data_IF_369342825621
#
_entry.id   IF_369342825621
#
_cell.length_a   1.000
_cell.length_b   1.000
_cell.length_c   1.000
_cell.angle_alpha   90.00
_cell.angle_beta   90.00
_cell.angle_gamma   90.00
#
_symmetry.space_group_name_H-M   'P 1'
#
loop_
_entity.id
_entity.type
_entity.pdbx_description
1 polymer ?
#
# COMPACT_ATOMS: atom_id res chain seq x y z
N UNK A 1 43.08 40.20 3.62
CA UNK A 1 42.51 41.76 3.60
C UNK A 1 41.36 41.51 2.27
N UNK A 2 39.85 41.04 2.44
CA UNK A 2 39.17 42.22 2.50
C UNK A 2 39.10 42.87 1.22
N UNK A 3 37.86 42.88 0.04
CA UNK A 3 36.35 42.64 0.38
C UNK A 3 35.93 43.26 -0.89
N UNK A 4 34.77 42.64 -0.93
CA UNK A 4 33.53 43.55 -1.65
C UNK A 4 33.55 44.42 -2.77
N UNK A 5 32.83 44.26 -3.55
CA UNK A 5 31.35 44.15 -4.08
C UNK A 5 31.29 46.19 -4.25
N UNK A 6 31.31 46.34 -5.90
CA UNK A 6 30.24 47.45 -6.16
C UNK A 6 30.18 47.70 -7.31
N UNK A 7 28.62 47.38 -7.34
CA UNK A 7 27.29 47.62 -8.49
C UNK A 7 27.84 49.22 -9.20
N UNK A 8 27.56 49.14 -10.51
CA UNK A 8 26.76 50.16 -10.97
C UNK A 8 25.44 49.83 -11.21
N UNK A 9 24.53 50.67 -11.72
CA UNK A 9 23.15 50.34 -11.88
C UNK A 9 23.15 51.95 -12.52
N UNK A 10 22.42 51.97 -14.15
CA UNK A 10 21.79 52.96 -14.47
C UNK A 10 22.59 53.69 -15.89
N UNK A 11 22.01 54.47 -16.87
CA UNK A 11 20.03 54.45 -17.56
C UNK A 11 20.05 54.86 -18.77
N UNK A 12 19.35 54.56 -19.59
CA UNK A 12 18.76 55.38 -20.55
C UNK A 12 17.09 54.40 -21.07
N UNK A 13 16.13 54.60 -20.99
CA UNK A 13 14.96 55.77 -20.77
C UNK A 13 14.42 55.82 -22.23
N UNK A 14 13.68 55.43 -22.44
CA UNK A 14 12.01 55.72 -23.05
C UNK A 14 11.48 54.22 -23.49
N UNK A 15 10.15 54.21 -23.50
CA UNK A 15 8.88 55.03 -22.84
C UNK A 15 7.91 54.69 -22.55
N UNK A 16 7.51 54.26 -21.10
CA UNK A 16 5.90 54.03 -20.87
C UNK A 16 4.87 53.44 -21.50
N UNK A 17 4.61 52.41 -21.06
CA UNK A 17 3.19 51.76 -20.53
C UNK A 17 3.20 50.47 -20.38
N UNK A 18 2.11 50.25 -18.85
CA UNK A 18 1.63 49.05 -18.26
C UNK A 18 2.73 48.22 -17.69
N UNK A 19 3.51 48.28 -16.68
CA UNK A 19 2.74 48.08 -15.99
C UNK A 19 1.34 46.35 -15.27
N UNK A 20 1.98 45.44 -15.68
CA UNK A 20 1.74 44.58 -14.92
C UNK A 20 2.19 42.81 -14.89
N UNK A 21 3.45 42.80 -14.86
CA UNK A 21 4.27 41.90 -15.33
C UNK A 21 4.52 41.58 -13.43
N UNK A 22 3.58 41.27 -12.40
CA UNK A 22 3.35 40.93 -10.91
C UNK A 22 3.54 39.60 -11.17
N UNK A 23 4.92 39.22 -10.91
CA UNK A 23 5.94 37.70 -10.34
C UNK A 23 4.24 36.73 -10.18
N UNK A 24 4.52 35.65 -10.63
CA UNK A 24 3.78 34.50 -10.51
C UNK A 24 4.51 33.25 -10.96
N UNK A 25 5.68 33.40 -11.12
CA UNK A 25 6.97 31.66 -11.52
C UNK A 25 6.61 31.02 -10.19
N UNK A 26 5.55 30.72 -9.74
CA UNK A 26 5.71 29.64 -8.47
C UNK A 26 4.84 28.30 -8.91
N UNK A 27 5.17 27.56 -9.69
CA UNK A 27 4.86 26.32 -9.89
C UNK A 27 5.42 25.46 -9.07
N UNK A 28 4.35 24.74 -8.71
CA UNK A 28 4.30 23.75 -7.70
C UNK A 28 5.33 22.72 -7.56
N UNK A 29 6.17 22.60 -7.33
CA UNK A 29 6.84 21.05 -6.76
C UNK A 29 5.75 20.20 -6.11
N UNK A 30 4.65 19.74 -6.66
CA UNK A 30 4.14 18.88 -5.66
C UNK A 30 4.99 17.47 -5.92
N UNK A 31 5.60 16.97 -4.84
CA UNK A 31 5.93 16.10 -4.10
C UNK A 31 5.23 14.79 -4.20
N UNK A 32 5.34 13.93 -5.48
CA UNK A 32 4.90 12.87 -5.59
C UNK A 32 5.32 11.78 -4.18
N UNK A 33 4.62 11.70 -3.65
CA UNK A 33 4.88 10.91 -2.36
C UNK A 33 4.03 9.53 -2.61
N UNK A 34 4.79 8.33 -3.22
CA UNK A 34 4.64 6.92 -3.16
C UNK A 34 4.14 6.81 -2.05
N UNK A 35 2.51 6.18 -1.69
CA UNK A 35 2.21 5.80 -0.96
C UNK A 35 3.36 4.97 -0.70
N UNK A 36 4.48 4.60 0.88
CA UNK A 36 5.11 3.61 1.07
C UNK A 36 4.19 2.48 0.99
N UNK A 37 3.80 1.28 0.52
CA UNK A 37 3.15 0.00 0.77
C UNK A 37 4.30 -0.58 1.96
N UNK A 38 3.79 -0.34 3.16
CA UNK A 38 4.29 -0.52 4.12
C UNK A 38 4.06 -2.31 4.13
N UNK A 39 5.62 -3.07 4.35
CA UNK A 39 5.45 -4.35 3.88
C UNK A 39 4.74 -5.11 5.34
N UNK A 40 4.03 -5.17 5.65
CA UNK A 40 3.42 -5.35 6.69
C UNK A 40 3.42 -6.96 6.57
N UNK A 41 4.04 -7.89 7.34
CA UNK A 41 3.05 -9.30 6.59
C UNK A 41 2.08 -9.23 7.51
N UNK A 42 0.81 -10.47 6.60
CA UNK A 42 0.10 -10.87 7.41
C UNK A 42 -0.25 -11.36 8.42
N UNK A 43 -1.15 -10.87 9.72
CA UNK A 43 -1.10 -11.79 10.74
C UNK A 43 -2.09 -11.73 11.81
N UNK A 44 -2.65 -12.39 12.76
CA UNK A 44 -3.50 -12.61 13.64
C UNK A 44 -2.33 -12.30 15.22
N UNK A 45 -3.07 -11.75 16.16
CA UNK A 45 -2.88 -11.22 17.40
C UNK A 45 -4.01 -11.24 18.04
N UNK A 46 -3.72 -11.74 19.53
CA UNK A 46 -4.66 -11.55 20.49
C UNK A 46 -3.55 -11.03 21.84
N UNK A 47 -3.94 -9.37 21.88
CA UNK A 47 -3.41 -8.81 23.16
C UNK A 47 -4.43 -8.91 24.51
N UNK A 48 -3.59 -8.57 25.57
CA UNK A 48 -4.58 -8.16 27.19
C UNK A 48 -5.66 -7.49 26.56
N UNK A 49 -6.26 -7.87 27.73
CA UNK A 49 -7.64 -6.96 27.66
C UNK A 49 -8.66 -6.66 26.30
N UNK A 50 -8.75 -8.37 26.00
CA UNK A 50 -9.68 -8.44 24.68
C UNK A 50 -9.04 -7.77 23.51
N UNK A 51 -8.15 -7.42 23.25
CA UNK A 51 -7.63 -6.85 22.43
C UNK A 51 -7.33 -7.81 21.22
N UNK A 52 -7.81 -8.01 20.27
CA UNK A 52 -7.63 -8.46 18.35
C UNK A 52 -7.12 -7.72 17.91
N UNK A 53 -6.01 -7.95 17.23
CA UNK A 53 -5.53 -7.30 16.02
C UNK A 53 -5.24 -7.98 14.89
N UNK A 54 -5.20 -7.89 13.71
CA UNK A 54 -5.72 -8.19 12.63
C UNK A 54 -4.66 -7.56 11.13
N UNK A 55 -3.87 -7.63 10.88
CA UNK A 55 -3.21 -7.04 9.65
C UNK A 55 -3.78 -8.11 8.31
N UNK A 56 -4.04 -7.14 7.23
CA UNK A 56 -4.39 -7.87 5.79
C UNK A 56 -3.22 -7.42 4.83
N UNK A 57 -3.43 -8.19 3.59
CA UNK A 57 -2.48 -7.78 2.65
C UNK A 57 -2.79 -6.47 1.96
N UNK A 58 -1.44 -5.55 2.17
CA UNK A 58 -1.57 -4.67 1.65
C UNK A 58 -1.33 -3.38 2.92
N UNK A 59 -1.16 -3.54 4.06
CA UNK A 59 -0.63 -2.54 4.72
C UNK A 59 -1.89 -2.63 5.99
N UNK A 60 -3.20 -2.57 5.88
CA UNK A 60 -4.44 -2.32 6.96
C UNK A 60 -4.15 -3.09 7.87
N UNK A 61 -4.51 -2.62 9.02
CA UNK A 61 -4.25 -3.28 10.23
C UNK A 61 -5.92 -3.10 11.26
N UNK A 62 -6.09 -3.83 11.64
CA UNK A 62 -7.55 -3.36 12.00
C UNK A 62 -7.40 -4.08 14.00
N UNK A 63 -7.66 -3.32 14.99
CA UNK A 63 -7.73 -3.30 16.13
C UNK A 63 -9.10 -3.42 16.76
N UNK A 64 -9.60 -4.71 17.51
CA UNK A 64 -11.10 -4.87 17.27
C UNK A 64 -12.02 -4.85 16.22
N UNK A 65 -11.46 -4.82 15.44
CA UNK A 65 -12.30 -4.55 14.25
C UNK A 65 -12.39 -3.41 13.22
N UNK A 66 -11.97 -2.09 14.14
CA UNK A 66 -11.40 -0.88 13.52
C UNK A 66 -10.06 -0.60 12.82
N UNK A 67 -10.73 0.05 11.65
CA UNK A 67 -9.11 0.45 11.12
C UNK A 67 -8.15 0.94 11.78
N UNK A 68 -6.78 0.90 11.55
CA UNK A 68 -6.08 1.37 12.60
C UNK A 68 -5.39 2.31 11.63
N UNK A 69 -4.62 3.29 12.73
CA UNK A 69 -3.88 4.03 11.75
C UNK A 69 -2.17 4.31 11.50
N UNK A 70 -1.78 3.37 10.79
CA UNK A 70 -0.60 2.71 10.62
C UNK A 70 0.72 3.36 10.50
N UNK A 71 1.29 3.69 11.43
CA UNK A 71 2.88 4.51 11.34
C UNK A 71 4.03 3.25 11.14
N UNK A 72 4.80 3.35 9.94
CA UNK A 72 6.05 2.70 9.46
C UNK A 72 7.13 3.36 9.76
N UNK A 73 8.18 2.54 10.68
CA UNK A 73 9.39 3.09 11.40
C UNK A 73 10.27 3.02 10.62
N UNK A 74 10.41 1.36 9.92
CA UNK A 74 11.09 0.99 8.82
C UNK A 74 10.62 -0.48 8.58
N UNK A 75 11.02 -1.19 7.34
CA UNK A 75 10.41 -2.31 6.61
C UNK A 75 10.51 -3.84 7.83
N UNK A 76 11.17 -3.82 8.58
CA UNK A 76 10.82 -4.43 9.64
C UNK A 76 10.07 -4.13 11.28
N UNK A 77 9.28 -2.89 10.99
CA UNK A 77 9.04 -2.15 12.64
C UNK A 77 7.65 -0.78 12.04
N UNK A 78 6.49 -1.65 12.80
CA UNK A 78 5.62 -0.60 12.49
C UNK A 78 4.45 -0.51 13.53
N UNK A 79 3.60 0.73 13.83
CA UNK A 79 2.69 0.89 14.86
C UNK A 79 1.39 1.33 14.46
N UNK A 80 0.89 0.76 14.67
CA UNK A 80 -1.31 0.86 14.70
C UNK A 80 -1.69 1.08 15.92
N UNK A 81 -2.37 2.70 15.50
CA UNK A 81 -3.36 2.95 15.91
C UNK A 81 -4.62 2.94 15.91
N UNK A 82 -5.59 2.65 16.98
CA UNK A 82 -7.13 2.93 16.97
C UNK A 82 -7.81 3.33 18.52
N UNK A 83 -8.36 4.54 18.54
CA UNK A 83 -8.81 5.04 20.02
C UNK A 83 -7.46 5.05 20.65
N UNK A 84 -7.73 4.53 21.81
CA UNK A 84 -6.51 4.84 23.11
C UNK A 84 -5.72 3.37 22.98
N UNK A 85 -5.77 2.40 22.07
CA UNK A 85 -5.20 1.12 21.80
C UNK A 85 -3.85 1.84 20.84
N UNK A 86 -2.36 1.40 20.89
CA UNK A 86 -0.90 1.60 20.29
C UNK A 86 -0.39 -0.03 19.95
N UNK A 87 -0.60 -0.66 18.86
CA UNK A 87 -0.09 -1.74 18.65
C UNK A 87 1.49 -1.31 17.52
N UNK A 88 2.53 -2.17 19.08
CA UNK A 88 3.64 -2.27 18.48
C UNK A 88 3.90 -3.63 17.55
N UNK A 89 4.69 -3.94 16.41
CA UNK A 89 4.83 -4.82 15.53
C UNK A 89 6.46 -4.71 14.83
N UNK A 90 6.91 -5.79 15.57
CA UNK A 90 8.47 -6.10 15.63
C UNK A 90 8.68 -6.79 14.62
N UNK A 91 9.53 -7.29 13.22
CA UNK A 91 9.93 -8.62 12.33
C UNK A 91 11.15 -8.89 12.93
N UNK A 92 11.08 -9.98 13.43
CA UNK A 92 12.57 -10.85 14.34
C UNK A 92 13.01 -11.23 12.88
N UNK A 93 14.53 -11.77 12.61
CA UNK A 93 15.32 -12.77 11.79
C UNK A 93 14.20 -13.84 11.72
N UNK A 94 14.32 -14.44 10.62
CA UNK A 94 13.35 -15.68 10.01
C UNK A 94 12.05 -14.85 10.21
N UNK A 95 11.25 -14.00 10.30
CA UNK A 95 10.33 -13.48 10.01
C UNK A 95 9.11 -13.23 11.37
N UNK A 96 9.97 -13.78 12.34
CA UNK A 96 9.36 -14.18 13.50
C UNK A 96 8.76 -12.59 14.46
N UNK A 97 7.34 -13.00 14.16
CA UNK A 97 6.42 -11.31 14.90
C UNK A 97 6.96 -11.21 16.62
N UNK A 98 7.25 -9.72 16.74
CA UNK A 98 6.85 -9.65 18.36
C UNK A 98 6.17 -8.68 18.18
N UNK A 99 4.53 -8.82 19.02
CA UNK A 99 4.04 -7.57 18.99
C UNK A 99 3.32 -7.37 20.30
N UNK A 100 3.24 -6.36 20.33
CA UNK A 100 3.04 -5.66 22.12
C UNK A 100 1.68 -4.67 21.64
N UNK A 101 1.03 -4.46 23.13
CA UNK A 101 -0.06 -3.33 22.87
C UNK A 101 0.21 -2.23 24.34
N UNK A 102 0.12 -1.06 23.99
CA UNK A 102 0.21 -0.03 24.96
C UNK A 102 -1.52 0.57 24.69
N UNK A 103 -2.38 -0.08 25.99
CA UNK A 103 -3.74 0.71 26.28
C UNK A 103 -3.56 0.87 27.75
N UNK A 104 -4.89 2.18 28.43
CA UNK A 104 -5.32 2.07 29.41
C UNK A 104 -5.25 0.69 30.38
N UNK A 105 -5.06 0.68 31.23
CA UNK A 105 -5.96 -0.39 32.28
C UNK A 105 -5.19 -2.01 31.92
N UNK A 106 -5.97 -3.21 31.69
CA UNK A 106 -5.27 -4.60 31.86
C UNK A 106 -4.56 -4.93 30.13
N UNK A 107 -5.10 -3.61 28.95
CA UNK A 107 -5.23 -4.01 27.63
C UNK A 107 -3.55 -3.88 27.29
N UNK A 108 -2.63 -3.04 27.77
CA UNK A 108 -1.09 -2.86 28.06
C UNK A 108 -0.59 -4.48 28.36
N UNK A 109 0.31 -5.10 27.82
CA UNK A 109 1.52 -5.65 27.24
C UNK A 109 1.76 -6.55 25.84
N UNK A 110 2.54 -8.20 26.12
CA UNK A 110 2.79 -8.91 24.75
C UNK A 110 1.57 -9.57 24.32
N UNK A 111 1.47 -9.44 23.35
CA UNK A 111 0.10 -10.11 22.58
C UNK A 111 0.87 -11.10 22.13
N UNK A 112 -0.38 -12.28 22.65
CA UNK A 112 0.09 -13.56 21.98
C UNK A 112 -0.43 -13.56 19.76
N UNK A 113 0.98 -14.17 18.88
CA UNK A 113 0.58 -14.13 18.13
C UNK A 113 -0.17 -15.42 17.73
N UNK A 114 -0.93 -15.19 17.19
CA UNK A 114 -2.17 -16.54 16.55
C UNK A 114 -1.61 -17.51 15.58
N UNK A 115 -1.55 -16.70 14.71
CA UNK A 115 -1.20 -16.74 12.94
C UNK A 115 -0.26 -15.75 12.72
N UNK A 116 0.94 -16.29 11.82
CA UNK A 116 2.12 -15.53 10.95
C UNK A 116 1.59 -16.16 9.22
N UNK A 117 1.09 -14.99 8.74
CA UNK A 117 0.81 -15.61 7.30
C UNK A 117 1.96 -14.57 6.83
N UNK A 118 2.97 -14.89 7.41
CA UNK A 118 4.60 -15.03 6.49
C UNK A 118 4.35 -15.37 4.99
N UNK A 119 4.04 -14.56 3.97
CA UNK A 119 4.26 -15.06 2.70
C UNK A 119 4.40 -16.78 2.39
N UNK A 120 3.62 -17.17 2.74
CA UNK A 120 3.64 -18.43 2.31
C UNK A 120 3.36 -18.55 1.06
N UNK A 121 4.50 -18.84 0.03
CA UNK A 121 3.77 -19.11 -1.50
C UNK A 121 2.51 -19.13 -1.50
N UNK A 122 1.27 -18.52 -2.04
CA UNK A 122 0.13 -18.99 -2.59
C UNK A 122 0.41 -20.10 -3.03
N UNK A 123 0.16 -21.39 -2.71
CA UNK A 123 0.00 -22.63 -3.55
C UNK A 123 -1.21 -22.59 -4.61
N UNK A 124 -0.98 -21.98 -5.69
CA UNK A 124 -1.71 -21.73 -6.16
C UNK A 124 -2.82 -23.23 -6.12
N UNK A 125 -4.00 -23.27 -6.03
CA UNK A 125 -4.79 -24.19 -5.67
C UNK A 125 -5.54 -23.87 -4.25
N UNK A 126 -6.85 -24.48 -4.75
CA UNK A 126 -8.01 -23.91 -3.24
C UNK A 126 -8.36 -22.26 -2.99
N UNK A 127 -8.47 -21.12 -3.98
CA UNK A 127 -8.80 -20.28 -4.02
C UNK A 127 -10.25 -19.91 -3.99
N UNK A 128 -10.89 -19.47 -2.63
CA UNK A 128 -12.47 -18.85 -2.80
C UNK A 128 -12.55 -18.19 -3.98
N UNK A 129 -13.83 -18.86 -4.30
CA UNK A 129 -14.26 -17.92 -5.60
C UNK A 129 -13.92 -16.03 -5.16
N UNK A 130 -14.69 -15.83 -4.14
CA UNK A 130 -14.26 -14.28 -3.62
C UNK A 130 -12.95 -13.69 -3.42
N UNK A 131 -12.01 -14.17 -3.60
CA UNK A 131 -10.95 -14.08 -3.83
C UNK A 131 -9.56 -14.24 -4.98
N UNK A 132 -10.45 -14.72 -5.78
CA UNK A 132 -10.12 -14.59 -7.01
C UNK A 132 -9.76 -13.50 -7.60
N UNK A 133 -10.58 -12.64 -7.53
CA UNK A 133 -10.07 -11.44 -8.15
C UNK A 133 -8.53 -10.50 -7.95
N UNK A 134 -8.59 -10.97 -6.62
CA UNK A 134 -6.91 -10.24 -5.30
C UNK A 134 -6.09 -10.92 -6.32
N UNK A 135 -6.11 -12.42 -6.42
CA UNK A 135 -4.92 -13.80 -7.16
C UNK A 135 -4.99 -13.26 -8.63
N UNK A 136 -6.11 -12.75 -9.34
CA UNK A 136 -5.82 -12.12 -10.79
C UNK A 136 -5.10 -10.90 -10.96
N UNK A 137 -5.08 -9.75 -10.08
CA UNK A 137 -4.69 -9.09 -9.89
C UNK A 137 -2.55 -9.12 -9.85
N UNK A 138 -2.51 -9.81 -8.82
CA UNK A 138 -1.58 -9.91 -8.62
C UNK A 138 -0.82 -10.76 -9.51
N UNK A 139 -1.12 -11.61 -9.91
CA UNK A 139 -0.92 -12.37 -11.17
C UNK A 139 -0.61 -11.56 -12.89
N UNK A 140 -1.27 -10.77 -12.43
CA UNK A 140 -1.25 -9.92 -14.09
C UNK A 140 -0.62 -9.29 -13.92
N UNK A 141 -0.12 -8.15 -12.65
CA UNK A 141 1.19 -7.13 -11.98
C UNK A 141 2.41 -7.72 -12.47
N UNK A 142 2.72 -9.04 -11.74
CA UNK A 142 3.69 -9.82 -12.23
C UNK A 142 3.96 -10.29 -13.55
N UNK A 143 2.83 -10.35 -14.22
CA UNK A 143 3.38 -10.41 -15.91
C UNK A 143 3.54 -9.88 -16.54
N UNK A 144 3.17 -8.79 -16.43
CA UNK A 144 3.10 -7.15 -16.95
C UNK A 144 3.71 -6.15 -16.75
N UNK A 145 4.33 -6.80 -14.97
CA UNK A 145 5.40 -5.84 -14.53
C UNK A 145 4.57 -4.37 -14.48
N UNK A 146 3.58 -4.04 -13.90
CA UNK A 146 2.82 -3.44 -13.39
C UNK A 146 2.63 -3.51 -12.18
N UNK A 147 2.45 -2.07 -11.56
CA UNK A 147 1.04 -1.61 -9.94
C UNK A 147 0.41 -2.36 -9.41
N UNK A 148 -0.03 -3.50 -8.55
CA UNK A 148 -1.21 -3.96 -8.33
C UNK A 148 -2.55 -2.83 -8.20
N UNK A 149 -1.64 -1.67 -8.07
CA UNK A 149 -3.07 -0.20 -8.40
C UNK A 149 -3.30 0.54 -9.25
N UNK A 150 -2.50 -0.14 -10.25
CA UNK A 150 -2.82 0.26 -11.47
C UNK A 150 -3.40 -0.69 -12.37
N UNK A 151 -4.18 -1.65 -11.79
CA UNK A 151 -5.10 -2.94 -12.23
C UNK A 151 -6.36 -3.13 -11.33
N UNK A 152 -7.15 -2.92 -12.29
CA UNK A 152 -8.63 -2.97 -12.01
C UNK A 152 -9.18 -4.99 -12.54
N UNK A 153 -9.66 -5.41 -11.56
CA UNK A 153 -9.94 -6.50 -11.45
C UNK A 153 -11.25 -6.32 -11.62
N UNK A 154 -12.84 -6.86 -13.23
CA UNK A 154 -13.69 -6.73 -12.65
C UNK A 154 -14.74 -8.13 -12.27
N UNK A 155 -15.88 -8.62 -12.66
CA UNK A 155 -16.34 -9.99 -11.87
C UNK A 155 -15.61 -11.20 -12.49
N UNK A 156 -15.97 -11.95 -11.66
CA UNK A 156 -15.42 -13.60 -12.03
C UNK A 156 -16.77 -14.04 -12.36
N UNK A 157 -16.31 -14.78 -13.63
CA UNK A 157 -17.18 -15.23 -14.92
C UNK A 157 -17.07 -16.91 -14.30
N UNK A 158 -17.82 -17.77 -14.23
CA UNK A 158 -17.76 -19.12 -13.91
C UNK A 158 -17.58 -19.83 -15.82
N UNK A 159 -17.09 -20.54 -16.04
CA UNK A 159 -16.43 -20.95 -17.55
C UNK A 159 -16.37 -22.37 -17.21
N UNK A 160 -17.35 -23.22 -17.58
CA UNK A 160 -17.66 -24.60 -17.55
C UNK A 160 -17.29 -25.19 -15.73
N UNK A 161 -16.45 -25.88 -15.61
CA UNK A 161 -15.48 -26.46 -14.82
C UNK A 161 -15.02 -25.61 -14.08
N UNK A 162 -14.41 -24.15 -14.55
CA UNK A 162 -13.14 -23.41 -13.77
C UNK A 162 -14.29 -22.02 -13.61
N UNK A 163 -13.07 -21.20 -13.69
CA UNK A 163 -13.27 -19.60 -13.34
C UNK A 163 -12.41 -18.76 -14.09
N UNK A 164 -12.84 -17.48 -14.67
CA UNK A 164 -12.64 -16.60 -15.44
C UNK A 164 -12.59 -14.82 -15.01
N UNK A 165 -11.86 -14.85 -14.21
CA UNK A 165 -11.43 -13.43 -13.83
C UNK A 165 -11.54 -12.14 -15.22
N UNK A 166 -11.77 -11.25 -15.42
CA UNK A 166 -11.32 -10.26 -16.42
C UNK A 166 -10.90 -8.73 -15.96
N UNK A 167 -10.30 -8.05 -16.23
CA UNK A 167 -9.09 -7.29 -15.39
C UNK A 167 -8.98 -6.01 -16.88
N UNK A 168 -8.59 -4.66 -16.43
CA UNK A 168 -7.77 -3.87 -17.33
C UNK A 168 -6.43 -3.37 -16.65
N UNK A 169 -5.98 -2.57 -16.98
CA UNK A 169 -4.74 -1.41 -17.43
C UNK A 169 -4.78 -0.33 -17.86
N UNK A 170 -3.94 0.86 -17.37
CA UNK A 170 -3.77 1.64 -18.65
C UNK A 170 -2.62 1.42 -19.59
N UNK A 171 -1.99 1.32 -20.35
CA UNK A 171 -0.70 1.46 -21.15
C UNK A 171 -0.56 2.59 -22.11
N UNK A 172 -0.18 3.54 -21.77
CA UNK A 172 0.23 4.91 -22.50
C UNK A 172 -0.58 5.54 -23.74
N UNK A 173 -1.99 5.32 -22.06
CA UNK A 173 -3.02 6.27 -22.26
C UNK A 173 -4.05 5.49 -22.89
N UNK A 174 -3.57 4.16 -23.56
CA UNK A 174 -4.71 3.21 -23.84
C UNK A 174 -5.17 2.30 -23.05
N UNK A 175 -6.45 1.92 -22.85
CA UNK A 175 -7.01 1.01 -21.84
C UNK A 175 -6.75 -0.49 -22.63
N UNK A 176 -6.08 -1.42 -21.61
CA UNK A 176 -5.56 -2.87 -22.10
C UNK A 176 -6.61 -3.40 -21.61
N UNK A 177 -7.49 -4.98 -21.65
CA UNK A 177 -7.93 -5.48 -21.18
C UNK A 177 -6.91 -6.90 -21.07
N UNK A 178 -7.04 -8.05 -19.99
CA UNK A 178 -6.74 -9.26 -19.58
C UNK A 178 -7.54 -10.02 -19.16
N UNK A 179 -7.27 -11.28 -19.13
CA UNK A 179 -8.49 -12.44 -18.70
C UNK A 179 -7.22 -13.31 -17.84
N UNK A 180 -7.78 -13.07 -16.85
CA UNK A 180 -7.32 -14.57 -15.81
C UNK A 180 -7.93 -16.10 -15.97
N UNK A 181 -7.57 -17.31 -16.20
CA UNK A 181 -8.13 -18.60 -15.85
C UNK A 181 -7.87 -19.01 -14.39
N UNK A 182 -8.45 -19.94 -14.28
CA UNK A 182 -8.35 -20.61 -12.75
C UNK A 182 -9.52 -21.87 -13.44
N UNK A 183 -8.76 -22.61 -12.79
CA UNK A 183 -9.12 -23.99 -12.87
C UNK A 183 -10.64 -24.50 -11.48
N UNK A 184 -11.33 -25.33 -11.05
CA UNK A 184 -12.60 -25.68 -10.61
C UNK A 184 -11.86 -25.58 -9.31
N UNK A 185 -10.91 -25.91 -8.70
CA UNK A 185 -10.25 -25.49 -7.47
C UNK A 185 -9.72 -23.91 -7.47
N UNK A 186 -9.91 -23.19 -8.18
CA UNK A 186 -9.62 -21.84 -8.12
C UNK A 186 -8.20 -21.46 -8.03
N UNK A 187 -7.63 -23.24 -8.68
CA UNK A 187 -6.11 -22.66 -8.64
C UNK A 187 -5.58 -21.92 -10.14
N UNK A 188 -4.76 -21.11 -9.69
CA UNK A 188 -4.57 -20.18 -11.46
C UNK A 188 -4.11 -20.46 -12.17
N UNK A 189 -4.77 -20.38 -13.39
CA UNK A 189 -3.76 -21.20 -14.97
C UNK A 189 -2.53 -20.44 -15.47
N UNK A 190 -3.75 -19.32 -16.13
CA UNK A 190 -2.82 -18.28 -17.09
C UNK A 190 -3.58 -17.07 -16.93
N UNK A 191 -2.81 -16.18 -17.43
CA UNK A 191 -3.10 -14.58 -17.53
C UNK A 191 -2.71 -14.47 -19.53
N UNK A 192 -3.91 -13.28 -19.85
CA UNK A 192 -3.51 -13.33 -21.10
C UNK A 192 -4.34 -12.25 -21.78
#
# INVERSE_FOLDING_TARGET
MTNDSETRISPNKAGRRAIYAAASLVLAAFWLAAPAEAKVPSFSAACPGRVDVRADNGGRVFINGQPARLKSFNDRSYEARAGNVTVSVAVGPGGRLTVSSAARGPGNGICQVKDVRAEAPRRPGNTPPGQLAAVCRDQAAQRFRLRPSDITTDNIVRRGAGYSVEGKFRDRGRTTFFRCSFDGNGRFVSVR
#
